data_IF_258325849055
#
_entry.id   IF_258325849055
#
_cell.length_a   1.000
_cell.length_b   1.000
_cell.length_c   1.000
_cell.angle_alpha   90.00
_cell.angle_beta   90.00
_cell.angle_gamma   90.00
#
_symmetry.space_group_name_H-M   'P 1'
#
loop_
_entity.id
_entity.type
_entity.pdbx_description
1 polymer ?
#
# COMPACT_ATOMS: atom_id res chain seq x y z
N UNK A 1 8.55 -2.49 33.00
CA UNK A 1 8.21 -1.42 32.24
C UNK A 1 7.14 -2.39 31.16
N UNK A 2 5.84 -2.71 30.77
CA UNK A 2 5.06 -3.05 30.36
C UNK A 2 4.88 -2.29 29.19
N UNK A 3 5.78 -2.26 28.09
CA UNK A 3 5.38 -1.50 26.99
C UNK A 3 5.33 -2.29 25.51
N UNK A 4 4.41 -3.53 26.18
CA UNK A 4 4.17 -4.15 24.55
C UNK A 4 2.79 -4.30 24.44
N UNK A 5 1.62 -3.88 24.93
CA UNK A 5 0.35 -3.76 24.94
C UNK A 5 -0.22 -2.74 23.84
N UNK A 6 0.39 -2.18 23.46
CA UNK A 6 -0.47 -0.69 23.11
C UNK A 6 0.88 -0.25 21.35
N UNK A 7 0.17 -0.70 20.17
CA UNK A 7 -1.03 -0.83 19.68
C UNK A 7 -0.94 -2.09 18.39
N UNK A 8 -1.63 -2.83 18.58
CA UNK A 8 -1.42 -3.81 17.16
C UNK A 8 -1.92 -3.19 15.88
N UNK A 9 -2.50 -1.81 15.62
CA UNK A 9 -3.26 -0.79 15.21
C UNK A 9 -2.39 0.64 14.68
N UNK A 10 -1.10 0.25 15.06
CA UNK A 10 -0.22 1.56 14.45
C UNK A 10 -0.26 1.40 12.52
N UNK A 11 -0.70 2.32 11.92
CA UNK A 11 -0.63 2.40 10.27
C UNK A 11 0.94 2.27 9.99
N UNK A 12 1.58 2.30 10.59
CA UNK A 12 2.99 2.29 10.09
C UNK A 12 3.38 0.41 9.92
N UNK A 13 3.13 -0.15 11.13
CA UNK A 13 3.01 -1.19 11.54
C UNK A 13 2.32 -2.25 10.66
N UNK A 14 0.86 -1.83 10.30
CA UNK A 14 0.39 -2.53 9.40
C UNK A 14 0.57 -2.02 8.15
N UNK A 15 1.39 -1.17 7.67
CA UNK A 15 1.69 -0.79 6.17
C UNK A 15 2.98 -2.07 5.92
N UNK A 16 3.73 -1.99 6.67
CA UNK A 16 4.80 -2.84 7.03
C UNK A 16 4.66 -4.41 6.62
N UNK A 17 3.51 -4.98 7.79
CA UNK A 17 2.62 -6.00 7.34
C UNK A 17 1.98 -6.26 5.80
N UNK A 18 1.62 -5.27 5.52
CA UNK A 18 0.90 -5.60 4.05
C UNK A 18 1.96 -5.56 3.23
N UNK A 19 3.07 -4.91 3.33
CA UNK A 19 4.02 -5.17 1.98
C UNK A 19 4.96 -6.90 2.69
N UNK A 20 4.91 -6.88 3.61
CA UNK A 20 5.78 -8.37 3.93
C UNK A 20 4.75 -9.72 3.44
N UNK A 21 3.47 -8.80 3.33
CA UNK A 21 2.31 -10.12 3.00
C UNK A 21 2.06 -10.35 1.41
N UNK A 22 2.58 -8.83 0.80
CA UNK A 22 2.19 -9.11 -0.66
C UNK A 22 3.44 -9.61 -1.29
N UNK A 23 4.63 -9.76 -0.31
CA UNK A 23 5.95 -10.36 -1.04
C UNK A 23 5.73 -12.37 -0.76
N UNK A 24 5.18 -12.29 0.25
CA UNK A 24 4.57 -13.55 0.41
C UNK A 24 3.48 -14.24 -0.14
N UNK A 25 2.87 -13.37 -1.62
CA UNK A 25 1.73 -14.01 -2.20
C UNK A 25 0.84 -14.06 -1.32
N UNK A 26 0.62 -13.25 -0.01
CA UNK A 26 -0.91 -13.57 0.30
C UNK A 26 -1.80 -12.59 0.23
N UNK A 27 -1.93 -12.22 -0.62
CA UNK A 27 -2.83 -10.95 -1.31
C UNK A 27 -3.96 -10.60 -0.77
N UNK A 28 -4.90 -11.45 0.04
CA UNK A 28 -5.68 -11.19 0.43
C UNK A 28 -5.80 -10.49 1.99
N UNK A 29 -4.59 -11.29 2.88
CA UNK A 29 -4.07 -10.39 4.15
C UNK A 29 -3.19 -9.45 3.74
N UNK A 30 -2.38 -9.40 2.61
CA UNK A 30 -2.31 -7.89 2.45
C UNK A 30 -2.89 -6.91 1.97
N UNK A 31 -4.39 -6.90 1.50
CA UNK A 31 -5.00 -6.04 1.33
C UNK A 31 -5.34 -5.97 2.59
N UNK A 32 -6.05 -6.67 3.34
CA UNK A 32 -6.52 -6.59 4.88
C UNK A 32 -5.54 -5.77 5.42
N UNK A 33 -4.45 -5.80 5.72
CA UNK A 33 -3.30 -5.24 6.22
C UNK A 33 -3.27 -3.37 6.02
N UNK A 34 -3.19 -3.56 4.79
CA UNK A 34 -3.22 -2.41 4.02
C UNK A 34 -4.52 -1.12 4.15
N UNK A 35 -5.77 -2.21 4.01
CA UNK A 35 -6.63 -1.43 4.35
C UNK A 35 -7.06 -0.75 5.78
N UNK A 36 -6.53 -1.61 6.64
CA UNK A 36 -6.15 -1.30 8.01
C UNK A 36 -5.76 0.02 8.12
N UNK A 37 -4.82 -0.12 7.63
CA UNK A 37 -3.67 1.27 7.80
C UNK A 37 -3.86 2.44 6.74
N UNK A 38 -4.17 2.40 6.06
CA UNK A 38 -5.04 3.30 4.89
C UNK A 38 -5.99 4.14 5.98
N UNK A 39 -7.37 3.30 6.57
CA UNK A 39 -7.89 3.27 7.19
C UNK A 39 -7.77 4.57 8.17
N UNK A 40 -6.97 3.97 8.74
CA UNK A 40 -5.76 4.97 10.13
C UNK A 40 -5.40 5.85 9.83
N UNK A 41 -4.53 5.97 8.80
CA UNK A 41 -3.34 7.11 8.30
C UNK A 41 -3.19 6.78 6.85
N UNK A 42 -4.02 7.55 5.94
CA UNK A 42 -3.61 7.44 4.34
C UNK A 42 -2.30 8.37 3.93
N UNK A 43 -1.25 7.17 4.28
CA UNK A 43 0.21 7.53 3.60
C UNK A 43 -0.01 7.34 2.20
N UNK A 44 0.84 8.08 1.38
CA UNK A 44 1.29 7.53 0.25
C UNK A 44 1.91 6.19 -0.21
N UNK A 45 2.83 5.68 1.08
CA UNK A 45 3.40 4.46 1.14
C UNK A 45 2.04 3.39 0.94
N UNK A 46 1.12 3.80 1.83
CA UNK A 46 0.30 2.82 2.18
C UNK A 46 -0.50 2.47 1.01
N UNK A 47 -1.04 3.91 0.26
CA UNK A 47 -1.59 3.97 -0.93
C UNK A 47 -0.85 3.22 -1.75
N UNK A 48 0.58 3.30 -2.27
CA UNK A 48 1.05 2.45 -3.35
C UNK A 48 1.15 0.87 -2.97
N UNK A 49 1.62 0.50 -2.03
CA UNK A 49 1.47 -1.07 -1.48
C UNK A 49 0.20 -1.52 -1.72
N UNK A 50 -1.07 -0.60 -1.42
CA UNK A 50 -2.39 -0.83 -1.79
C UNK A 50 -2.55 -1.31 -3.68
N UNK A 51 -1.92 -0.68 -4.18
CA UNK A 51 -1.66 -0.38 -5.57
C UNK A 51 -1.35 -1.53 -6.36
N UNK A 52 -0.35 -1.98 -5.40
CA UNK A 52 0.73 -3.22 -5.46
C UNK A 52 0.18 -4.43 -5.59
N UNK A 53 -0.74 -4.77 -4.49
CA UNK A 53 -1.77 -5.53 -4.05
C UNK A 53 -2.87 -5.82 -4.72
N UNK A 54 -3.06 -4.95 -5.28
CA UNK A 54 -4.27 -4.94 -6.23
C UNK A 54 -4.21 -5.05 -7.58
N UNK A 55 -2.73 -4.78 -8.06
CA UNK A 55 -2.61 -5.08 -9.09
C UNK A 55 -1.86 -6.79 -9.49
N UNK A 56 -1.30 -7.21 -8.09
CA UNK A 56 -0.63 -9.10 -7.95
C UNK A 56 -2.35 -9.40 -8.30
N UNK A 57 -3.63 -9.40 -7.58
CA UNK A 57 -5.07 -9.92 -7.42
C UNK A 57 -5.23 -9.49 -9.02
N UNK A 58 -4.45 -8.85 -9.85
CA UNK A 58 -5.46 -8.44 -11.08
C UNK A 58 -6.60 -7.67 -11.07
N UNK A 59 -6.93 -6.93 -10.26
CA UNK A 59 -7.57 -5.76 -10.42
C UNK A 59 -6.89 -4.16 -10.37
N UNK A 60 -6.28 -4.26 -12.17
CA UNK A 60 -5.68 -2.80 -12.81
C UNK A 60 -6.45 -1.88 -11.83
N UNK A 61 -8.04 -1.83 -11.88
CA UNK A 61 -9.04 -0.59 -11.94
C UNK A 61 -9.14 -0.13 -10.55
N UNK A 62 -8.68 -0.82 -9.06
CA UNK A 62 -8.35 -0.69 -7.95
C UNK A 62 -6.81 0.00 -8.00
N UNK A 63 -5.74 -0.74 -8.56
CA UNK A 63 -4.57 -0.46 -8.26
C UNK A 63 -4.35 1.30 -9.12
N UNK A 64 -4.79 1.33 -10.21
CA UNK A 64 -4.67 3.05 -10.30
C UNK A 64 -5.56 3.64 -9.52
N UNK A 65 -7.04 3.23 -9.23
CA UNK A 65 -7.41 4.16 -8.37
C UNK A 65 -6.73 4.50 -6.75
N UNK A 66 -5.69 3.00 -6.49
CA UNK A 66 -4.65 3.55 -5.27
C UNK A 66 -3.86 4.39 -5.39
N UNK A 67 -3.01 4.32 -6.98
CA UNK A 67 -2.24 5.04 -7.10
C UNK A 67 -2.15 6.47 -7.11
N UNK A 68 -3.54 7.05 -8.04
CA UNK A 68 -3.71 8.66 -7.93
C UNK A 68 -4.12 8.99 -6.74
N UNK A 69 -4.93 8.03 -5.67
CA UNK A 69 -4.67 9.28 -4.05
C UNK A 69 -3.29 8.61 -3.80
N UNK A 70 -2.31 7.58 -4.02
CA UNK A 70 -1.04 7.94 -3.43
C UNK A 70 -0.18 9.14 -3.99
N UNK A 71 -0.45 9.32 -5.28
CA UNK A 71 0.08 11.24 -6.04
C UNK A 71 -0.71 12.35 -4.94
N UNK A 72 -1.86 12.24 -4.77
CA UNK A 72 -2.50 13.58 -4.61
C UNK A 72 -1.70 13.38 -2.91
N UNK A 73 -1.59 12.57 -2.49
CA UNK A 73 -0.31 12.59 -0.85
C UNK A 73 0.51 13.47 -0.71
N UNK A 74 0.81 14.00 -2.24
CA UNK A 74 2.37 14.39 -1.92
C UNK A 74 3.88 13.29 -1.53
N UNK A 75 3.34 12.40 -2.20
CA UNK A 75 4.86 11.58 -1.70
C UNK A 75 6.18 12.35 -1.96
N UNK A 76 7.22 11.88 -1.27
CA UNK A 76 8.54 12.39 -1.40
C UNK A 76 9.33 11.95 -2.87
N UNK A 77 10.00 12.39 -2.95
CA UNK A 77 10.40 12.70 -4.70
C UNK A 77 11.03 10.87 -5.20
N UNK A 78 11.50 10.27 -4.31
CA UNK A 78 11.84 8.91 -4.64
C UNK A 78 10.66 7.90 -4.34
N UNK A 79 9.93 7.81 -3.46
CA UNK A 79 8.54 7.28 -4.00
C UNK A 79 7.81 7.77 -4.94
N UNK A 80 7.82 9.01 -5.39
CA UNK A 80 7.10 9.17 -6.61
C UNK A 80 7.76 9.04 -8.05
N UNK A 81 8.83 8.45 -7.72
CA UNK A 81 9.63 8.04 -8.97
C UNK A 81 9.29 6.64 -9.40
N UNK A 82 9.20 5.90 -8.10
CA UNK A 82 7.89 4.37 -7.70
C UNK A 82 6.95 4.22 -8.40
N UNK A 83 6.27 5.21 -7.88
CA UNK A 83 4.69 5.34 -8.36
C UNK A 83 4.59 5.58 -9.61
N UNK A 84 5.57 6.47 -10.10
CA UNK A 84 5.58 7.32 -11.66
C UNK A 84 6.03 5.99 -12.79
N UNK A 85 6.95 5.10 -11.99
CA UNK A 85 7.16 4.02 -12.97
C UNK A 85 6.63 2.69 -12.93
N UNK A 86 5.55 2.58 -11.66
CA UNK A 86 4.76 1.80 -11.53
C UNK A 86 3.69 1.65 -12.48
N UNK A 87 2.99 3.20 -12.79
CA UNK A 87 1.70 3.45 -13.36
C UNK A 87 2.09 3.22 -14.77
N UNK A 88 3.15 3.09 -15.20
CA UNK A 88 3.71 2.83 -16.30
C UNK A 88 3.27 1.53 -17.10
N UNK A 89 3.47 0.60 -15.67
CA UNK A 89 3.08 -0.85 -16.01
C UNK A 89 2.02 -1.21 -16.43
N UNK A 90 1.02 -0.48 -15.74
CA UNK A 90 -0.56 -0.28 -15.82
C UNK A 90 -0.88 -0.02 -16.95
N UNK A 91 -0.43 0.97 -17.63
CA UNK A 91 -0.58 1.58 -18.99
C UNK A 91 -0.71 0.23 -20.29
N UNK A 92 0.68 -0.24 -20.48
CA UNK A 92 1.27 -1.47 -21.32
C UNK A 92 0.17 -2.53 -21.43
N UNK A 93 -0.96 -2.51 -21.01
CA UNK A 93 -1.66 -3.87 -21.44
C UNK A 93 -3.39 -4.00 -21.17
#
# INVERSE_FOLDING_TARGET
TKAVLLAPQNPDYLDTLGLVLLKLNRLTEAEDALNKSVSAAPTPSALFHLAQVKQAQGDRAAARQALDRANAGSPPPDLKKEIDAFAATLADK
#
